data_IF_361005726890
#
_entry.id   IF_361005726890
#
_cell.length_a   1.000
_cell.length_b   1.000
_cell.length_c   1.000
_cell.angle_alpha   90.00
_cell.angle_beta   90.00
_cell.angle_gamma   90.00
#
_symmetry.space_group_name_H-M   'P 1'
#
loop_
_entity.id
_entity.type
_entity.pdbx_description
1 polymer ?
#
# COMPACT_ATOMS: atom_id res chain seq x y z
N UNK A 1 -21.39 -0.13 -16.08
CA UNK A 1 -22.01 -1.21 -16.48
C UNK A 1 -23.55 -1.18 -17.15
N UNK A 2 -22.71 -1.91 -18.47
CA UNK A 2 -24.45 -2.16 -18.85
C UNK A 2 -25.47 -3.04 -17.79
N UNK A 3 -26.93 -2.00 -17.34
CA UNK A 3 -27.59 -2.72 -16.37
C UNK A 3 -28.72 -3.94 -17.21
N UNK A 4 -28.54 -4.09 -18.38
CA UNK A 4 -29.13 -4.96 -19.30
C UNK A 4 -29.08 -6.35 -18.77
N UNK A 5 -30.22 -6.83 -18.45
CA UNK A 5 -29.88 -8.29 -18.19
C UNK A 5 -29.89 -9.11 -19.40
N UNK A 6 -28.68 -10.34 -19.59
CA UNK A 6 -28.39 -11.41 -20.57
C UNK A 6 -29.64 -12.02 -21.12
N UNK A 7 -30.39 -11.64 -22.07
CA UNK A 7 -30.80 -12.39 -22.59
C UNK A 7 -30.45 -14.14 -23.69
N UNK A 8 -31.21 -14.79 -24.13
CA UNK A 8 -30.83 -16.06 -24.58
C UNK A 8 -30.54 -15.32 -26.07
N UNK A 9 -30.52 -14.39 -26.64
CA UNK A 9 -29.84 -14.07 -28.06
C UNK A 9 -28.67 -13.73 -28.16
N UNK A 10 -27.91 -13.08 -26.97
CA UNK A 10 -26.76 -12.89 -26.22
C UNK A 10 -25.69 -14.37 -26.46
N UNK A 11 -26.29 -15.34 -25.80
CA UNK A 11 -25.57 -16.89 -25.72
C UNK A 11 -25.89 -17.37 -26.54
N UNK A 12 -25.97 -17.31 -27.84
CA UNK A 12 -26.24 -18.52 -29.05
C UNK A 12 -24.75 -19.11 -29.63
N UNK A 13 -23.62 -19.10 -29.11
CA UNK A 13 -22.64 -19.53 -29.41
C UNK A 13 -22.34 -20.98 -28.58
N UNK A 14 -21.63 -21.29 -29.15
CA UNK A 14 -21.23 -22.62 -28.56
C UNK A 14 -20.87 -23.24 -26.75
N UNK A 15 -20.21 -22.07 -26.67
CA UNK A 15 -19.48 -21.94 -25.25
C UNK A 15 -20.25 -21.85 -24.56
N UNK A 16 -21.53 -20.93 -24.70
CA UNK A 16 -22.15 -20.97 -23.20
C UNK A 16 -23.89 -22.06 -23.37
N UNK A 17 -23.53 -22.80 -23.90
CA UNK A 17 -24.82 -24.50 -24.29
C UNK A 17 -25.39 -24.56 -22.82
N UNK A 18 -24.69 -24.62 -21.65
CA UNK A 18 -25.26 -24.67 -20.62
C UNK A 18 -24.83 -23.77 -19.73
N UNK A 19 -24.62 -22.98 -19.90
CA UNK A 19 -24.27 -21.57 -19.16
C UNK A 19 -26.12 -20.95 -18.43
N UNK A 20 -26.25 -20.81 -17.49
CA UNK A 20 -27.58 -19.71 -16.84
C UNK A 20 -27.66 -18.49 -16.90
N UNK A 21 -28.34 -18.58 -17.62
CA UNK A 21 -28.61 -16.20 -17.69
C UNK A 21 -28.67 -15.84 -16.26
N UNK A 22 -28.95 -15.88 -15.02
CA UNK A 22 -28.65 -15.67 -14.23
C UNK A 22 -27.66 -15.42 -13.33
N UNK A 23 -26.94 -16.28 -14.02
CA UNK A 23 -25.37 -16.38 -13.11
C UNK A 23 -24.43 -15.24 -14.59
N UNK A 24 -25.37 -14.75 -15.43
CA UNK A 24 -24.27 -13.64 -16.55
C UNK A 24 -24.50 -12.59 -16.28
N UNK A 25 -24.07 -11.82 -16.57
CA UNK A 25 -23.76 -10.39 -16.72
C UNK A 25 -22.87 -9.83 -17.82
N UNK A 26 -23.55 -8.71 -18.73
CA UNK A 26 -21.95 -8.00 -19.24
C UNK A 26 -21.36 -7.35 -18.77
N UNK A 27 -19.85 -7.08 -18.92
CA UNK A 27 -18.49 -6.44 -18.68
C UNK A 27 -18.62 -5.09 -18.69
N UNK A 28 -17.29 -4.36 -18.49
CA UNK A 28 -17.33 -2.91 -18.72
C UNK A 28 -17.48 -2.68 -20.44
N UNK A 29 -16.61 -4.04 -21.16
CA UNK A 29 -16.38 -3.68 -22.65
C UNK A 29 -17.71 -4.05 -23.63
N UNK A 30 -18.67 -4.55 -22.69
CA UNK A 30 -19.97 -5.44 -23.49
C UNK A 30 -20.03 -6.54 -23.36
N UNK A 31 -19.25 -7.70 -23.12
CA UNK A 31 -18.82 -8.98 -23.45
C UNK A 31 -19.33 -9.90 -21.92
N UNK A 32 -20.36 -11.01 -22.66
CA UNK A 32 -21.25 -12.10 -21.89
C UNK A 32 -20.24 -12.15 -20.48
N UNK A 33 -20.04 -12.15 -19.41
CA UNK A 33 -19.24 -12.58 -18.65
C UNK A 33 -20.11 -13.49 -17.55
N UNK A 34 -19.69 -14.06 -16.34
CA UNK A 34 -20.28 -14.95 -15.28
C UNK A 34 -20.19 -13.81 -14.31
N UNK A 35 -21.39 -13.94 -13.60
CA UNK A 35 -21.10 -12.81 -12.16
C UNK A 35 -20.57 -13.27 -10.62
N UNK A 36 -19.66 -13.80 -10.94
CA UNK A 36 -19.22 -14.92 -9.78
C UNK A 36 -17.66 -14.74 -10.25
N UNK A 37 -17.40 -14.19 -11.13
CA UNK A 37 -15.74 -13.78 -11.43
C UNK A 37 -15.49 -13.05 -10.80
N UNK A 38 -15.99 -12.24 -10.12
CA UNK A 38 -15.30 -10.87 -8.92
C UNK A 38 -15.09 -11.77 -7.76
N UNK A 39 -15.74 -12.59 -6.86
CA UNK A 39 -14.97 -13.57 -6.10
C UNK A 39 -14.28 -14.62 -6.55
N UNK A 40 -14.36 -14.78 -7.79
CA UNK A 40 -13.30 -15.81 -8.19
C UNK A 40 -12.05 -15.60 -8.50
N UNK A 41 -11.63 -13.98 -8.64
CA UNK A 41 -10.88 -13.04 -8.48
C UNK A 41 -9.84 -12.90 -6.92
N UNK A 42 -11.20 -12.32 -6.63
CA UNK A 42 -10.88 -12.14 -4.68
C UNK A 42 -10.11 -13.27 -4.64
N UNK A 43 -10.67 -14.94 -4.79
CA UNK A 43 -9.92 -15.67 -4.08
C UNK A 43 -9.04 -16.09 -4.61
N UNK A 44 -8.83 -15.67 -6.02
CA UNK A 44 -6.99 -16.13 -6.95
C UNK A 44 -6.42 -15.15 -6.33
N UNK A 45 -6.66 -13.59 -5.96
CA UNK A 45 -5.78 -12.87 -4.93
C UNK A 45 -5.26 -13.07 -3.57
N UNK A 46 -6.68 -13.49 -2.69
CA UNK A 46 -6.40 -14.10 -1.54
C UNK A 46 -5.14 -15.03 -1.29
N UNK A 47 -5.66 -16.41 -2.58
CA UNK A 47 -4.16 -17.24 -2.12
C UNK A 47 -2.72 -16.73 -2.77
N UNK A 48 -2.79 -15.98 -3.28
CA UNK A 48 -1.47 -15.09 -3.71
C UNK A 48 -0.72 -14.17 -2.78
N UNK A 49 -2.21 -13.79 -1.95
CA UNK A 49 -1.22 -12.97 -1.16
C UNK A 49 -1.47 -13.63 0.80
N UNK A 50 -1.43 -15.06 0.77
CA UNK A 50 -1.09 -16.14 1.80
C UNK A 50 -0.28 -15.47 2.44
N UNK A 51 -0.01 -15.78 4.09
CA UNK A 51 0.53 -15.20 4.81
C UNK A 51 0.49 -13.30 5.35
N UNK A 52 -0.26 -12.45 4.58
CA UNK A 52 -0.67 -11.42 4.19
C UNK A 52 -1.89 -10.98 5.16
N UNK A 53 -2.17 -10.16 5.90
CA UNK A 53 -3.21 -9.64 6.91
C UNK A 53 -3.94 -10.97 7.34
N UNK A 54 -3.46 -11.70 7.80
CA UNK A 54 -4.06 -13.21 8.45
C UNK A 54 -4.66 -14.20 7.09
N UNK A 55 -4.61 -13.48 5.82
CA UNK A 55 -4.91 -14.53 4.70
C UNK A 55 -4.51 -16.13 5.06
N UNK A 56 -5.10 -17.09 4.51
CA UNK A 56 -5.14 -18.51 4.70
C UNK A 56 -5.80 -19.23 3.68
N UNK A 57 -5.12 -20.00 3.06
CA UNK A 57 -5.97 -20.69 2.12
C UNK A 57 -7.14 -21.91 2.62
N UNK A 58 -6.84 -21.82 4.10
CA UNK A 58 -7.43 -22.54 4.78
C UNK A 58 -8.86 -22.07 5.48
N UNK A 59 -8.87 -20.54 5.41
CA UNK A 59 -9.63 -19.48 6.46
C UNK A 59 -10.85 -18.80 5.09
N UNK A 60 -11.70 -18.29 5.26
CA UNK A 60 -12.84 -17.56 4.66
C UNK A 60 -11.68 -16.14 4.19
N UNK A 61 -12.06 -15.39 3.91
CA UNK A 61 -11.81 -14.35 3.54
C UNK A 61 -12.77 -12.84 3.17
N UNK A 62 -12.82 -11.98 3.36
CA UNK A 62 -13.21 -10.67 3.15
C UNK A 62 -12.69 -9.76 2.24
N UNK A 63 -13.57 -8.65 1.39
CA UNK A 63 -12.51 -8.36 0.44
C UNK A 63 -11.94 -7.10 1.11
N UNK A 64 -12.26 -6.72 2.05
CA UNK A 64 -11.43 -5.73 2.97
C UNK A 64 -10.15 -6.04 3.24
N UNK A 65 -10.09 -7.99 3.94
CA UNK A 65 -8.63 -8.20 4.25
C UNK A 65 -8.03 -8.17 3.21
N UNK A 66 -8.55 -8.84 1.89
CA UNK A 66 -7.78 -8.46 0.24
C UNK A 66 -7.09 -7.37 0.10
N UNK A 67 -7.84 -6.31 0.52
CA UNK A 67 -7.53 -5.18 -0.23
C UNK A 67 -5.90 -4.40 0.80
N UNK A 68 -6.26 -4.64 2.11
CA UNK A 68 -5.33 -4.02 2.69
C UNK A 68 -4.43 -5.05 3.08
N UNK A 69 -4.57 -6.11 2.66
CA UNK A 69 -3.30 -6.92 1.87
C UNK A 69 -2.26 -6.88 0.90
N UNK A 70 -3.09 -5.75 0.08
CA UNK A 70 -2.37 -5.60 -1.10
C UNK A 70 -1.85 -4.24 -0.66
N UNK A 71 -2.24 -3.35 0.00
CA UNK A 71 -1.95 -2.38 0.88
C UNK A 71 -0.86 -1.86 1.17
N UNK A 72 -0.73 -3.54 2.31
CA UNK A 72 0.67 -3.84 3.50
C UNK A 72 1.82 -4.42 2.21
N UNK A 73 1.14 -4.79 0.82
CA UNK A 73 2.41 -5.62 -0.02
C UNK A 73 2.97 -4.14 -0.95
N UNK A 74 2.50 -3.18 -1.40
CA UNK A 74 2.33 -1.70 -1.43
C UNK A 74 3.47 -1.41 -0.84
N UNK A 75 3.04 -1.34 0.82
CA UNK A 75 3.96 -0.71 2.08
C UNK A 75 5.11 -1.21 1.80
N UNK A 76 5.37 -2.72 1.98
CA UNK A 76 6.42 -3.25 2.28
C UNK A 76 7.22 -2.91 0.83
N UNK A 77 6.98 -3.17 -0.58
CA UNK A 77 7.38 -2.68 -1.95
C UNK A 77 8.16 -1.15 -1.63
N UNK A 78 7.33 -0.10 -0.87
CA UNK A 78 7.80 1.42 -1.04
C UNK A 78 8.96 1.49 -0.19
N UNK A 79 8.91 0.41 1.34
CA UNK A 79 10.04 0.79 2.20
C UNK A 79 11.27 -0.42 1.81
N UNK A 80 11.01 -1.55 0.55
CA UNK A 80 12.41 -2.09 0.19
C UNK A 80 13.02 -1.05 -0.38
N UNK A 81 12.18 -0.26 -1.71
CA UNK A 81 13.11 0.33 -2.55
C UNK A 81 13.71 1.56 -1.36
N UNK A 82 13.03 2.21 -0.67
CA UNK A 82 13.53 3.32 -0.03
C UNK A 82 14.63 2.95 0.49
N UNK A 83 14.80 1.59 1.37
CA UNK A 83 16.28 1.35 1.86
C UNK A 83 17.16 0.63 1.21
N UNK A 84 17.43 0.41 -0.35
CA UNK A 84 18.23 -0.21 -1.34
C UNK A 84 18.37 1.34 -1.61
N UNK A 85 17.80 2.37 -1.66
CA UNK A 85 18.55 3.79 -2.57
C UNK A 85 18.72 4.90 -1.29
N UNK A 86 19.04 3.85 0.06
CA UNK A 86 19.16 5.42 0.98
C UNK A 86 20.81 5.45 1.03
N UNK A 87 21.09 6.86 1.32
CA UNK A 87 22.01 7.27 0.94
C UNK A 87 23.15 7.09 2.47
N UNK A 88 24.40 7.14 2.19
CA UNK A 88 25.22 6.55 3.62
C UNK A 88 24.65 7.97 4.48
N UNK A 89 24.47 7.52 5.86
CA UNK A 89 24.25 8.51 6.54
C UNK A 89 22.56 8.87 6.66
N UNK A 90 21.70 8.45 6.26
CA UNK A 90 20.56 8.40 6.42
C UNK A 90 19.64 7.90 7.08
N UNK A 91 19.00 8.72 8.77
CA UNK A 91 18.51 8.31 9.57
C UNK A 91 17.14 8.23 9.49
N UNK A 92 16.36 9.26 8.69
CA UNK A 92 14.96 8.92 8.23
C UNK A 92 14.44 9.26 7.17
N UNK A 93 13.24 8.65 6.69
CA UNK A 93 12.64 8.71 5.19
C UNK A 93 11.24 9.47 5.18
N UNK A 94 10.93 10.43 4.21
CA UNK A 94 9.65 10.68 4.20
C UNK A 94 8.92 10.42 2.90
N UNK A 95 7.96 9.76 3.12
CA UNK A 95 7.62 8.84 1.88
C UNK A 95 6.79 9.74 1.33
N UNK A 96 5.82 10.53 1.51
CA UNK A 96 5.19 11.80 0.71
C UNK A 96 5.63 12.47 0.09
N UNK A 97 7.20 12.67 0.26
CA UNK A 97 7.95 13.60 -0.56
C UNK A 97 9.47 13.08 -1.42
N UNK A 98 9.61 11.30 -1.09
CA UNK A 98 10.50 10.76 -1.23
C UNK A 98 11.85 10.79 -0.96
N UNK A 99 11.99 11.80 0.14
CA UNK A 99 13.09 12.56 0.73
C UNK A 99 14.01 11.85 1.89
N UNK A 100 15.40 11.76 1.61
CA UNK A 100 15.66 11.19 3.03
C UNK A 100 16.68 12.32 3.96
N UNK A 101 16.67 12.21 4.87
CA UNK A 101 16.88 12.67 6.24
C UNK A 101 17.64 12.23 7.45
N UNK A 102 18.45 13.45 7.69
CA UNK A 102 19.26 13.08 8.95
C UNK A 102 19.52 14.33 9.49
N UNK A 103 20.35 14.21 10.86
CA UNK A 103 20.81 15.37 11.48
C UNK A 103 19.87 16.36 12.28
N UNK A 104 18.30 15.70 12.86
CA UNK A 104 17.46 16.69 13.32
C UNK A 104 17.72 17.34 14.31
N UNK A 105 17.66 18.81 14.28
CA UNK A 105 17.80 19.79 15.82
C UNK A 105 16.25 19.59 16.64
N UNK A 106 17.58 18.72 17.48
CA UNK A 106 16.55 18.53 18.79
C UNK A 106 16.11 19.18 19.53
N UNK A 107 16.65 20.64 19.77
CA UNK A 107 16.46 21.74 20.38
C UNK A 107 15.51 22.51 19.74
N UNK A 108 15.53 22.59 18.10
CA UNK A 108 14.39 22.96 17.59
C UNK A 108 13.03 22.33 17.67
N UNK A 109 13.29 20.74 17.19
CA UNK A 109 12.56 20.10 17.85
C UNK A 109 11.45 20.28 19.11
N UNK A 110 12.24 20.44 19.96
CA UNK A 110 11.38 20.60 21.12
C UNK A 110 11.00 21.95 21.77
N UNK A 111 11.58 22.85 20.88
CA UNK A 111 10.69 24.09 21.02
C UNK A 111 9.38 23.72 20.56
N UNK A 112 9.34 23.27 19.10
CA UNK A 112 8.36 23.38 18.18
C UNK A 112 6.99 21.77 18.82
N UNK A 113 7.60 21.27 19.68
CA UNK A 113 6.90 20.15 20.41
C UNK A 113 6.07 20.84 22.05
N UNK A 114 7.03 22.00 22.23
CA UNK A 114 6.54 22.61 23.33
C UNK A 114 5.55 23.76 22.89
N UNK A 115 5.50 24.56 22.04
CA UNK A 115 5.55 25.68 21.43
C UNK A 115 4.28 25.58 20.06
N UNK A 116 3.72 24.69 19.85
CA UNK A 116 3.01 24.03 18.48
C UNK A 116 2.37 25.42 17.59
N UNK A 117 2.14 26.28 18.21
CA UNK A 117 0.99 27.37 17.94
C UNK A 117 2.05 28.57 17.36
N UNK A 118 3.46 28.66 17.85
CA UNK A 118 4.48 29.42 17.31
C UNK A 118 4.99 29.57 16.31
N UNK A 119 4.83 27.85 14.99
CA UNK A 119 4.95 27.71 14.24
C UNK A 119 6.64 28.02 13.76
N UNK A 120 7.57 26.81 14.87
CA UNK A 120 8.70 26.68 15.01
C UNK A 120 9.37 25.97 13.70
N UNK A 121 10.40 26.06 13.46
CA UNK A 121 10.78 25.37 11.95
C UNK A 121 11.77 24.58 12.42
N UNK A 122 12.22 23.64 12.15
CA UNK A 122 13.08 22.27 12.62
C UNK A 122 14.00 22.53 11.69
N UNK A 123 15.21 22.64 12.02
CA UNK A 123 16.68 22.32 11.23
C UNK A 123 16.76 20.64 10.99
N UNK A 124 17.38 20.38 9.87
CA UNK A 124 17.58 19.10 9.75
C UNK A 124 18.23 19.21 8.36
N UNK A 125 18.95 18.09 7.58
CA UNK A 125 19.92 18.07 6.72
C UNK A 125 18.40 17.09 5.65
N UNK A 126 18.50 17.17 4.30
CA UNK A 126 17.80 16.52 3.60
C UNK A 126 18.80 16.45 1.94
N UNK A 127 19.35 14.87 1.70
CA UNK A 127 19.50 14.88 0.52
C UNK A 127 18.99 15.02 -0.65
N UNK A 128 19.51 15.76 -1.17
CA UNK A 128 19.40 16.63 -2.50
C UNK A 128 20.66 16.30 -3.73
N UNK A 129 20.15 16.02 -4.94
CA UNK A 129 21.08 16.54 -6.13
C UNK A 129 22.09 16.06 -5.70
N UNK A 130 22.42 14.39 -4.90
CA UNK A 130 23.84 13.66 -4.93
C UNK A 130 24.46 14.05 -3.57
N UNK A 131 23.77 15.17 -2.93
CA UNK A 131 24.34 15.79 -1.66
C UNK A 131 23.22 16.32 -0.18
N UNK A 132 23.73 16.48 1.06
CA UNK A 132 23.25 16.54 2.08
C UNK A 132 23.46 18.36 1.87
N UNK A 133 22.00 18.89 1.75
CA UNK A 133 21.63 20.26 2.25
C UNK A 133 20.57 20.44 3.42
N UNK A 134 21.27 21.42 4.16
CA UNK A 134 20.69 22.00 5.33
C UNK A 134 19.57 22.90 5.05
N UNK A 135 18.02 22.74 5.70
CA UNK A 135 16.73 22.82 5.55
C UNK A 135 16.10 22.93 7.03
N UNK A 136 15.16 23.77 6.81
CA UNK A 136 14.41 23.93 7.85
C UNK A 136 12.87 22.87 7.51
N UNK A 137 11.68 22.36 8.12
CA UNK A 137 10.72 22.14 8.05
C UNK A 137 9.42 22.29 9.39
N UNK A 138 8.09 22.57 9.05
CA UNK A 138 7.07 22.52 10.25
C UNK A 138 7.18 21.30 10.93
N UNK A 139 7.05 20.95 12.32
CA UNK A 139 7.26 20.04 13.06
C UNK A 139 5.88 18.91 12.84
N UNK A 140 5.03 19.36 11.97
CA UNK A 140 4.13 18.51 11.16
C UNK A 140 4.68 17.19 9.88
N UNK A 141 6.28 17.99 9.09
CA UNK A 141 6.78 17.46 8.07
C UNK A 141 7.78 16.38 9.19
N UNK A 142 8.05 16.57 9.74
CA UNK A 142 9.26 15.81 10.92
C UNK A 142 8.15 14.54 11.96
N UNK A 143 7.04 14.68 12.05
CA UNK A 143 5.90 13.88 12.41
C UNK A 143 5.55 12.66 11.45
N UNK A 144 5.87 13.32 10.19
CA UNK A 144 5.27 12.31 9.01
C UNK A 144 6.99 11.56 8.46
N UNK A 145 8.06 11.53 9.30
CA UNK A 145 9.41 10.88 8.89
C UNK A 145 9.21 9.35 9.93
N UNK A 146 9.94 8.62 9.01
CA UNK A 146 10.57 6.77 9.54
C UNK A 146 11.45 6.86 9.90
N UNK A 147 11.66 6.17 11.04
CA UNK A 147 13.55 5.91 10.61
C UNK A 147 13.69 4.84 10.23
N UNK A 148 15.06 4.59 10.01
CA UNK A 148 15.70 3.62 8.86
C UNK A 148 15.24 2.45 9.73
N UNK A 149 15.73 2.41 10.52
CA UNK A 149 16.05 1.04 11.57
C UNK A 149 14.36 0.71 11.86
N UNK A 150 13.29 1.51 12.00
CA UNK A 150 11.76 1.16 11.70
C UNK A 150 11.45 0.51 10.49
N UNK A 151 12.85 1.37 9.35
CA UNK A 151 12.09 0.50 7.78
C UNK A 151 12.78 -1.06 8.23
N UNK A 152 13.60 -1.07 8.31
CA UNK A 152 14.27 -2.01 8.35
C UNK A 152 13.35 -3.07 9.40
N UNK A 153 13.17 -2.92 10.30
CA UNK A 153 12.07 -3.63 11.42
C UNK A 153 10.94 -4.21 10.59
N UNK A 154 10.27 -3.06 9.89
CA UNK A 154 8.91 -3.54 9.35
C UNK A 154 9.16 -4.43 8.50
N UNK A 155 10.38 -4.19 7.47
CA UNK A 155 10.59 -5.26 6.47
C UNK A 155 11.29 -7.10 7.03
N UNK A 156 11.46 -6.90 8.06
CA UNK A 156 11.86 -8.05 8.93
C UNK A 156 10.72 -8.90 9.29
N UNK A 157 9.49 -8.31 10.08
CA UNK A 157 8.32 -8.47 10.63
C UNK A 157 7.38 -9.15 9.24
N UNK A 158 7.39 -8.35 7.64
CA UNK A 158 6.38 -8.19 7.07
C UNK A 158 6.12 -9.82 6.65
N UNK A 159 7.01 -10.78 6.69
CA UNK A 159 6.23 -11.86 6.76
C UNK A 159 6.12 -13.19 7.63
N UNK A 160 6.74 -12.48 9.30
CA UNK A 160 6.63 -13.65 9.97
C UNK A 160 5.30 -13.46 11.09
N UNK A 161 4.72 -12.39 10.90
CA UNK A 161 3.32 -12.73 11.64
C UNK A 161 2.34 -14.09 11.72
N UNK A 162 2.79 -15.02 10.40
CA UNK A 162 1.63 -15.78 10.31
C UNK A 162 2.57 -17.33 10.66
N UNK A 163 3.53 -17.21 11.14
CA UNK A 163 4.10 -18.82 12.16
C UNK A 163 4.12 -18.50 13.76
N UNK A 164 3.21 -18.37 14.51
CA UNK A 164 2.93 -18.39 15.68
C UNK A 164 1.45 -18.79 15.76
#
# INVERSE_FOLDING_TARGET
MNKNPVTEQDIRLPQFRNAKLEDLEFDGSGEVVRKDRFETSMRKISGMLHGVNGLSARSGWTCEQVVEAVDQLLRFKQLVIAINTAPDGAEFYHFENGEFIKAINQEHLQIARDEPKNLHLVNHDVFLNGSWELTSAWIEYINHLISIDDMRKEIAEFWRGDNA
#
